data_IF_805694714868
#
_entry.id   IF_805694714868
#
_cell.length_a   1.000
_cell.length_b   1.000
_cell.length_c   1.000
_cell.angle_alpha   90.00
_cell.angle_beta   90.00
_cell.angle_gamma   90.00
#
_symmetry.space_group_name_H-M   'P 1'
#
loop_
_entity.id
_entity.type
_entity.pdbx_description
1 polymer ?
#
# COMPACT_ATOMS: atom_id res chain seq x y z
N UNK A 1 57.53 9.01 30.68
CA UNK A 1 57.17 10.33 29.85
C UNK A 1 56.49 9.62 27.97
N UNK A 2 54.89 9.56 28.58
CA UNK A 2 54.50 9.89 27.74
C UNK A 2 54.30 9.70 26.32
N UNK A 3 53.19 9.50 25.42
CA UNK A 3 52.18 9.23 25.53
C UNK A 3 51.36 9.32 24.51
N UNK A 4 50.25 8.81 24.20
CA UNK A 4 49.55 8.17 22.65
C UNK A 4 50.11 8.15 21.70
N UNK A 5 49.28 7.05 20.68
CA UNK A 5 47.55 6.57 20.61
C UNK A 5 47.24 6.39 19.44
N UNK A 6 46.30 5.63 19.46
CA UNK A 6 45.58 5.97 18.21
C UNK A 6 46.03 4.99 16.98
N UNK A 7 45.81 3.38 16.49
CA UNK A 7 45.33 2.80 15.14
C UNK A 7 45.01 3.87 14.33
N UNK A 8 45.41 3.99 13.19
CA UNK A 8 45.00 5.40 12.36
C UNK A 8 43.43 4.23 11.45
N UNK A 9 42.77 4.62 12.05
CA UNK A 9 41.38 4.88 11.80
C UNK A 9 41.35 4.48 10.63
N UNK A 10 40.73 3.12 9.47
CA UNK A 10 39.91 2.77 8.85
C UNK A 10 38.66 3.70 8.37
N UNK A 11 39.30 5.15 7.92
CA UNK A 11 38.44 6.14 8.03
C UNK A 11 38.20 6.60 6.22
N UNK A 12 37.85 4.85 5.42
CA UNK A 12 37.39 5.43 4.31
C UNK A 12 35.72 4.41 4.33
N UNK A 13 34.71 5.10 4.96
CA UNK A 13 33.71 5.77 4.20
C UNK A 13 32.49 4.53 4.41
N UNK A 14 31.50 4.52 4.93
CA UNK A 14 30.05 3.85 4.65
C UNK A 14 29.63 4.87 4.16
N UNK A 15 29.69 5.56 2.74
CA UNK A 15 28.60 6.13 1.70
C UNK A 15 27.66 5.41 1.13
N UNK A 16 27.55 4.34 1.65
CA UNK A 16 26.19 3.74 1.06
C UNK A 16 25.21 3.94 2.06
N UNK A 17 24.14 4.64 2.48
CA UNK A 17 23.07 4.76 3.91
C UNK A 17 22.30 3.51 3.10
N UNK A 18 21.69 2.65 4.17
CA UNK A 18 21.10 0.96 3.95
C UNK A 18 19.70 1.14 3.24
N UNK A 19 19.96 1.39 1.96
CA UNK A 19 18.98 1.43 0.80
C UNK A 19 18.88 0.16 0.40
N UNK A 20 18.61 -1.13 1.18
CA UNK A 20 18.69 -2.75 1.00
C UNK A 20 17.17 -2.92 1.36
N UNK A 21 16.45 -1.84 2.03
CA UNK A 21 14.99 -2.50 2.38
C UNK A 21 14.21 -1.13 2.00
N UNK A 22 13.52 -1.84 1.15
CA UNK A 22 12.45 -0.58 0.17
C UNK A 22 11.40 -0.40 1.47
N UNK A 23 11.09 -0.80 2.75
CA UNK A 23 10.65 0.07 3.51
C UNK A 23 11.20 1.11 4.44
N UNK A 24 12.56 0.96 4.69
CA UNK A 24 13.63 1.94 5.42
C UNK A 24 13.30 3.38 3.90
N UNK A 25 13.58 2.97 3.00
CA UNK A 25 14.03 4.22 2.03
C UNK A 25 12.54 4.65 1.66
N UNK A 26 11.46 4.01 1.50
CA UNK A 26 9.68 4.58 1.82
C UNK A 26 9.53 5.43 2.99
N UNK A 27 9.74 5.09 4.25
CA UNK A 27 9.68 5.60 5.45
C UNK A 27 10.45 6.54 5.69
N UNK A 28 11.85 6.49 5.31
CA UNK A 28 12.49 7.74 5.32
C UNK A 28 11.83 9.43 4.10
N UNK A 29 11.38 8.59 2.84
CA UNK A 29 10.81 10.08 2.17
C UNK A 29 9.68 10.43 2.95
N UNK A 30 8.63 9.51 3.35
CA UNK A 30 7.66 9.77 3.77
C UNK A 30 7.51 11.55 4.84
N UNK A 31 8.72 11.42 5.03
CA UNK A 31 8.74 12.88 5.83
C UNK A 31 8.92 14.46 5.54
N UNK A 32 9.56 13.49 4.14
CA UNK A 32 10.00 14.74 3.31
C UNK A 32 8.89 15.91 2.86
N UNK A 33 8.71 16.75 3.28
CA UNK A 33 7.58 17.88 2.80
C UNK A 33 7.39 17.61 1.13
N UNK A 34 6.03 17.80 0.86
CA UNK A 34 5.72 17.70 -0.94
C UNK A 34 5.12 16.78 -0.77
N UNK A 35 3.72 16.37 -0.24
CA UNK A 35 2.99 14.85 -0.62
C UNK A 35 2.57 14.65 -2.09
N UNK A 36 3.61 13.47 -2.57
CA UNK A 36 3.01 12.85 -3.61
C UNK A 36 2.12 11.56 -3.40
N UNK A 37 1.10 11.22 -4.03
CA UNK A 37 0.28 10.31 -3.93
C UNK A 37 1.29 8.60 -3.93
N UNK A 38 1.91 8.52 -4.87
CA UNK A 38 3.46 7.43 -5.25
C UNK A 38 3.88 7.19 -3.80
N UNK A 39 4.20 8.34 -3.31
CA UNK A 39 4.91 8.05 -1.68
C UNK A 39 3.96 7.09 -1.24
N UNK A 40 2.82 7.29 -0.84
CA UNK A 40 1.90 6.83 0.05
C UNK A 40 1.80 5.27 -0.65
N UNK A 41 1.33 4.99 -1.71
CA UNK A 41 1.39 4.03 -2.65
C UNK A 41 2.42 3.01 -2.31
N UNK A 42 3.86 3.56 -2.88
CA UNK A 42 5.00 2.57 -2.15
C UNK A 42 4.90 2.26 -0.94
N UNK A 43 4.96 3.20 0.12
CA UNK A 43 5.34 2.96 1.31
C UNK A 43 4.01 2.14 2.23
N UNK A 44 2.90 1.62 1.57
CA UNK A 44 2.01 1.03 1.83
C UNK A 44 2.48 -0.65 1.12
N UNK A 45 2.88 -0.61 -0.18
CA UNK A 45 3.13 -1.98 -0.26
C UNK A 45 4.07 -2.27 0.39
N UNK A 46 5.31 -1.62 0.51
CA UNK A 46 6.32 -2.10 1.42
C UNK A 46 5.90 -3.01 3.04
N UNK A 47 5.41 -1.92 3.50
CA UNK A 47 4.52 -2.11 4.83
C UNK A 47 3.90 -3.32 5.08
N UNK A 48 3.20 -3.68 3.70
CA UNK A 48 2.44 -4.93 3.47
C UNK A 48 3.37 -5.96 3.05
N UNK A 49 4.26 -5.74 2.56
CA UNK A 49 5.56 -7.04 2.55
C UNK A 49 5.76 -7.46 3.24
N UNK A 50 6.41 -6.46 4.51
CA UNK A 50 6.27 -6.47 6.06
C UNK A 50 5.49 -7.34 6.69
N UNK A 51 4.41 -7.33 6.37
CA UNK A 51 3.55 -7.54 7.35
C UNK A 51 2.73 -6.83 8.08
N UNK A 52 3.13 -5.27 8.07
CA UNK A 52 2.80 -4.40 8.88
C UNK A 52 1.43 -3.71 8.42
N UNK A 53 0.36 -4.40 8.32
CA UNK A 53 -0.76 -4.42 7.38
C UNK A 53 -1.29 -3.14 7.69
N UNK A 54 -1.70 -2.91 9.33
CA UNK A 54 -2.66 -1.51 9.26
C UNK A 54 -2.06 -0.30 8.89
N UNK A 55 -0.71 -0.42 9.36
CA UNK A 55 0.50 0.91 8.72
C UNK A 55 0.22 0.80 7.38
N UNK A 56 0.47 0.28 6.53
CA UNK A 56 0.09 -0.49 4.77
C UNK A 56 -1.34 0.68 4.52
N UNK A 57 -2.42 -0.25 5.02
CA UNK A 57 -3.63 0.73 4.98
C UNK A 57 -3.47 2.38 4.96
N UNK A 58 -3.14 3.06 6.36
CA UNK A 58 -2.88 4.28 6.23
C UNK A 58 -1.98 4.78 5.36
N UNK A 59 -0.92 4.57 5.06
CA UNK A 59 -0.16 4.55 3.85
C UNK A 59 -1.10 4.67 2.32
N UNK A 60 -1.34 3.62 2.29
CA UNK A 60 -2.43 3.70 1.30
C UNK A 60 -3.83 4.66 1.24
N UNK A 61 -4.25 5.25 2.69
CA UNK A 61 -5.20 6.14 2.69
C UNK A 61 -4.39 7.16 2.14
N UNK A 62 -3.43 8.18 2.78
CA UNK A 62 -2.38 9.02 2.18
C UNK A 62 -2.85 8.94 0.55
N UNK A 63 -2.00 8.15 -0.35
CA UNK A 63 -2.50 7.94 -1.43
C UNK A 63 -3.49 8.29 -2.41
N UNK A 64 -4.70 7.36 -1.65
CA UNK A 64 -5.91 8.01 -2.01
C UNK A 64 -6.38 9.22 -1.30
N UNK A 65 -6.23 9.97 -0.92
CA UNK A 65 -6.69 11.26 -0.52
C UNK A 65 -6.20 11.91 -1.68
N UNK A 66 -5.27 11.88 -2.30
CA UNK A 66 -4.49 12.61 -3.35
C UNK A 66 -5.16 11.86 -4.90
N UNK A 67 -5.42 10.81 -4.53
CA UNK A 67 -6.22 10.10 -5.91
C UNK A 67 -7.48 8.78 -5.50
N UNK A 68 -8.66 9.52 -5.23
CA UNK A 68 -9.21 8.22 -4.33
C UNK A 68 -9.88 7.23 -5.06
N UNK A 69 -9.73 6.96 -6.93
CA UNK A 69 -10.14 6.20 -7.70
C UNK A 69 -9.01 5.96 -8.19
N UNK A 70 -7.41 5.71 -7.76
CA UNK A 70 -6.12 4.50 -8.01
C UNK A 70 -6.67 3.70 -7.51
N UNK A 71 -6.81 2.67 -9.04
CA UNK A 71 -7.65 1.48 -9.04
C UNK A 71 -6.80 0.43 -7.90
N UNK A 72 -5.38 0.48 -8.41
CA UNK A 72 -4.06 -0.04 -7.78
C UNK A 72 -4.05 -0.05 -6.70
N UNK A 73 -3.86 1.40 -5.46
CA UNK A 73 -4.02 1.74 -4.56
C UNK A 73 -5.00 0.89 -4.02
N UNK A 74 -6.30 0.97 -4.74
CA UNK A 74 -7.53 0.67 -3.87
C UNK A 74 -7.69 -0.72 -3.23
N UNK A 75 -6.73 -1.50 -4.70
CA UNK A 75 -7.02 -3.17 -4.19
C UNK A 75 -6.18 -3.13 -3.09
N UNK A 76 -4.86 -2.72 -3.09
CA UNK A 76 -3.83 -2.93 -2.22
C UNK A 76 -4.76 -2.44 -0.94
N UNK A 77 -5.17 -1.49 -0.45
CA UNK A 77 -6.05 -1.00 0.76
C UNK A 77 -6.44 -2.40 0.55
N UNK A 78 -7.89 -2.75 -0.12
CA UNK A 78 -8.62 -3.58 0.75
C UNK A 78 -8.14 -4.83 1.07
N UNK A 79 -6.89 -5.24 0.21
CA UNK A 79 -6.45 -6.43 1.17
C UNK A 79 -5.31 -6.30 2.08
N UNK A 80 -4.70 -5.25 2.37
CA UNK A 80 -4.56 -4.89 3.54
C UNK A 80 -5.20 -4.69 4.62
N UNK A 81 -6.01 -3.88 4.46
CA UNK A 81 -7.32 -4.23 6.02
C UNK A 81 -7.93 -5.23 6.07
N UNK A 82 -8.54 -6.31 5.14
CA UNK A 82 -8.39 -7.87 5.92
C UNK A 82 -7.57 -8.35 6.44
N UNK A 83 -5.95 -8.28 6.47
CA UNK A 83 -5.38 -8.77 6.86
C UNK A 83 -4.86 -8.33 7.81
N UNK A 84 -5.28 -6.64 8.07
CA UNK A 84 -5.10 -5.85 9.39
C UNK A 84 -6.26 -6.56 10.45
N UNK A 85 -7.42 -6.94 10.11
CA UNK A 85 -8.31 -7.41 11.11
C UNK A 85 -8.35 -8.84 11.26
N UNK A 86 -7.48 -9.69 10.91
CA UNK A 86 -7.39 -11.02 10.24
C UNK A 86 -7.91 -11.85 9.43
N UNK A 87 -7.33 -12.37 8.90
CA UNK A 87 -7.79 -13.60 8.01
C UNK A 87 -8.80 -14.33 8.05
N UNK A 88 -10.15 -14.26 7.69
CA UNK A 88 -10.73 -15.42 8.21
C UNK A 88 -11.04 -16.62 6.83
N UNK A 89 -11.52 -17.66 6.77
CA UNK A 89 -11.98 -18.60 6.28
C UNK A 89 -12.66 -17.93 4.96
N UNK A 90 -13.14 -17.43 4.53
CA UNK A 90 -14.45 -16.29 3.87
C UNK A 90 -13.65 -15.42 3.16
N UNK A 91 -12.68 -14.43 4.07
CA UNK A 91 -12.12 -13.33 3.53
C UNK A 91 -10.92 -14.24 2.54
N UNK A 92 -10.18 -15.23 3.17
CA UNK A 92 -9.47 -16.07 2.29
C UNK A 92 -10.17 -16.07 0.14
N UNK A 93 -11.11 -16.69 0.68
CA UNK A 93 -11.95 -17.17 -0.59
C UNK A 93 -12.11 -15.93 -1.73
N UNK A 94 -12.21 -14.79 -0.91
CA UNK A 94 -12.39 -13.28 -2.07
C UNK A 94 -11.09 -12.70 -2.58
N UNK A 95 -9.84 -13.58 -1.90
CA UNK A 95 -8.66 -12.32 -2.44
C UNK A 95 -8.45 -12.51 -4.09
N UNK A 96 -8.69 -13.40 -4.57
CA UNK A 96 -8.35 -13.63 -6.18
C UNK A 96 -9.24 -12.31 -6.43
N UNK A 97 -10.52 -12.08 -6.23
CA UNK A 97 -11.01 -10.59 -6.72
C UNK A 97 -10.91 -9.37 -6.02
N UNK A 98 -9.67 -8.99 -5.38
CA UNK A 98 -9.54 -7.71 -4.61
C UNK A 98 -8.23 -7.35 -5.10
N UNK A 99 -7.72 -7.82 -6.73
CA UNK A 99 -6.60 -7.53 -6.94
C UNK A 99 -7.34 -7.13 -8.97
N UNK A 100 -8.74 -6.37 -9.01
CA UNK A 100 -9.52 -6.34 -9.82
C UNK A 100 -8.61 -5.20 -11.27
N UNK A 101 -8.53 -5.71 -12.43
CA UNK A 101 -7.84 -4.52 -13.54
C UNK A 101 -8.33 -3.14 -13.17
N UNK A 102 -7.16 -2.73 -13.22
CA UNK A 102 -7.62 -0.47 -13.08
C UNK A 102 -8.30 -0.63 -14.44
N UNK A 103 -9.41 0.07 -14.10
CA UNK A 103 -10.33 0.57 -15.08
C UNK A 103 -11.62 -0.63 -15.50
N UNK A 104 -11.41 -1.61 -15.29
CA UNK A 104 -12.63 -3.22 -15.28
C UNK A 104 -13.59 -2.75 -14.20
N UNK A 105 -14.52 -2.25 -14.41
CA UNK A 105 -15.96 -1.73 -13.26
C UNK A 105 -16.72 -2.96 -13.16
N UNK A 106 -16.71 -4.03 -14.22
CA UNK A 106 -17.08 -5.20 -13.59
C UNK A 106 -16.44 -6.18 -12.99
N UNK A 107 -15.05 -5.92 -12.31
CA UNK A 107 -13.95 -6.85 -12.11
C UNK A 107 -14.24 -6.37 -10.57
N UNK A 108 -14.59 -4.67 -10.49
CA UNK A 108 -14.68 -4.12 -9.00
C UNK A 108 -15.83 -4.54 -8.50
N UNK A 109 -17.38 -4.45 -9.15
CA UNK A 109 -18.20 -5.07 -8.60
C UNK A 109 -18.37 -6.51 -8.59
N UNK A 110 -17.68 -7.68 -8.61
CA UNK A 110 -16.93 -8.92 -8.51
C UNK A 110 -16.17 -8.65 -6.92
N UNK A 111 -15.36 -7.94 -7.28
CA UNK A 111 -14.68 -7.42 -6.06
C UNK A 111 -15.86 -7.03 -4.20
N UNK A 112 -16.29 -5.98 -4.53
CA UNK A 112 -17.21 -5.34 -3.97
C UNK A 112 -17.95 -6.93 -3.34
N UNK A 113 -18.58 -7.84 -4.16
CA UNK A 113 -19.62 -8.75 -3.66
C UNK A 113 -18.28 -9.61 -3.21
N UNK A 114 -17.58 -10.16 -3.49
CA UNK A 114 -16.90 -10.81 -2.71
C UNK A 114 -16.63 -10.56 -1.50
N UNK A 115 -16.47 -9.25 -1.00
CA UNK A 115 -15.93 -8.94 0.42
C UNK A 115 -17.41 -8.73 1.06
N UNK A 116 -18.08 -8.83 0.45
CA UNK A 116 -19.67 -8.39 0.84
C UNK A 116 -19.69 -10.07 1.70
N UNK A 117 -19.71 -10.60 0.65
CA UNK A 117 -19.96 -12.49 1.44
C UNK A 117 -18.85 -12.84 2.51
N UNK A 118 -17.83 -11.85 2.57
CA UNK A 118 -16.93 -12.13 3.75
C UNK A 118 -17.27 -11.41 4.68
N UNK A 119 -18.05 -10.71 4.70
CA UNK A 119 -19.03 -10.00 6.08
C UNK A 119 -18.34 -8.50 6.04
N UNK A 120 -18.03 -7.91 5.12
CA UNK A 120 -16.97 -6.56 5.44
C UNK A 120 -17.76 -5.61 4.18
N UNK A 121 -19.12 -5.22 4.91
CA UNK A 121 -20.25 -4.81 4.15
C UNK A 121 -19.20 -3.11 3.54
N UNK A 122 -18.61 -2.43 4.22
CA UNK A 122 -17.99 -1.42 4.43
C UNK A 122 -16.89 -1.35 3.30
N UNK A 123 -15.98 -2.18 3.46
CA UNK A 123 -14.94 -2.50 2.13
C UNK A 123 -15.97 -2.74 0.89
N UNK A 124 -16.67 -3.69 0.65
CA UNK A 124 -17.38 -3.84 -0.40
C UNK A 124 -18.16 -2.23 -0.79
N UNK A 125 -18.31 -1.39 -0.21
CA UNK A 125 -19.07 -0.15 -0.45
C UNK A 125 -18.15 0.92 -1.30
N UNK A 126 -16.62 0.49 -1.04
CA UNK A 126 -15.62 1.14 -1.13
C UNK A 126 -15.28 0.85 -2.62
N UNK A 127 -15.23 -0.72 -2.47
CA UNK A 127 -14.85 -1.27 -4.04
C UNK A 127 -16.00 -1.13 -5.21
N UNK A 128 -17.62 -0.93 -4.51
CA UNK A 128 -18.42 -0.55 -5.72
C UNK A 128 -18.52 0.79 -6.02
N UNK A 129 -18.20 1.93 -4.66
CA UNK A 129 -17.61 3.42 -5.61
C UNK A 129 -16.37 3.28 -7.17
N UNK A 130 -15.49 2.48 -6.82
CA UNK A 130 -14.87 2.63 -7.65
C UNK A 130 -15.06 2.01 -8.99
N UNK A 131 -16.21 0.83 -8.77
CA UNK A 131 -16.82 0.27 -9.96
C UNK A 131 -17.33 1.64 -10.87
N UNK A 132 -18.30 2.26 -9.75
CA UNK A 132 -19.25 3.15 -10.55
C UNK A 132 -18.30 4.48 -11.40
N UNK A 133 -16.92 4.58 -10.24
CA UNK A 133 -16.48 5.73 -10.84
C UNK A 133 -15.59 5.57 -12.45
N UNK A 134 -14.82 4.11 -11.94
CA UNK A 134 -14.60 3.57 -13.71
C UNK A 134 -15.71 3.43 -14.82
N UNK A 135 -17.07 3.32 -14.82
CA UNK A 135 -18.02 3.33 -15.24
C UNK A 135 -18.38 4.70 -15.75
N UNK A 136 -18.24 5.32 -15.05
CA UNK A 136 -18.72 6.91 -15.47
C UNK A 136 -17.59 7.68 -16.05
N UNK A 137 -16.31 7.55 -15.86
CA UNK A 137 -15.58 7.74 -16.77
C UNK A 137 -14.81 6.61 -17.49
N UNK A 138 -15.15 6.28 -18.64
CA UNK A 138 -15.19 5.35 -19.51
C UNK A 138 -13.60 5.54 -20.16
N UNK A 139 -12.50 4.66 -19.69
CA UNK A 139 -11.13 4.93 -20.51
C UNK A 139 -11.04 5.55 -22.05
N UNK A 140 -10.47 6.67 -22.83
CA UNK A 140 -10.35 6.76 -23.93
C UNK A 140 -9.75 5.42 -24.65
N UNK A 141 -10.24 5.13 -25.65
CA UNK A 141 -9.44 4.01 -26.65
C UNK A 141 -8.40 3.68 -27.04
#
# INVERSE_FOLDING_TARGET
>A
LAALGLVSLSTTQPRVPEWHDALTLWEAEAHKPGEHWVRGHKLGTALGRAGRFAEAEVAFDRSLAQHPHDGPTLARRLLASLAADGWTEQDAAAVPFLEPPPGDGRAWMRAAEAVRRAGRPDLAAMAMRQAEAVTVRPLPP
#
